data_IF_201230608622
#
_entry.id   IF_201230608622
#
_cell.length_a   1.000
_cell.length_b   1.000
_cell.length_c   1.000
_cell.angle_alpha   90.00
_cell.angle_beta   90.00
_cell.angle_gamma   90.00
#
_symmetry.space_group_name_H-M   'P 1'
#
loop_
_entity.id
_entity.type
_entity.pdbx_description
1 polymer ?
#
# COMPACT_ATOMS: atom_id res chain seq x y z
N UNK A 1 -4.40 -2.43 -9.22
CA UNK A 1 -4.02 -1.25 -8.98
C UNK A 1 -3.68 -1.86 -7.29
N UNK A 2 -4.49 -1.62 -6.31
CA UNK A 2 -3.58 -1.99 -5.24
C UNK A 2 -3.04 -2.98 -4.78
N UNK A 3 -2.85 -4.23 -5.37
CA UNK A 3 -1.67 -5.21 -5.48
C UNK A 3 -0.71 -5.01 -5.82
N UNK A 4 -0.59 -3.98 -7.14
CA UNK A 4 1.03 -3.54 -7.52
C UNK A 4 1.61 -2.86 -6.53
N UNK A 5 0.38 -1.62 -6.26
CA UNK A 5 1.26 -0.53 -5.40
C UNK A 5 1.48 -1.03 -4.32
N UNK A 6 1.10 -1.65 -3.60
CA UNK A 6 1.12 -2.31 -2.40
C UNK A 6 2.85 -3.63 -2.45
N UNK A 7 3.10 -4.16 -3.92
CA UNK A 7 3.97 -4.80 -3.93
C UNK A 7 5.23 -4.22 -4.28
N UNK A 8 4.88 -2.82 -4.78
CA UNK A 8 6.03 -2.26 -5.31
C UNK A 8 6.95 -1.23 -4.75
N UNK A 9 5.70 -0.74 -3.74
CA UNK A 9 6.35 0.51 -2.63
C UNK A 9 6.73 -0.08 -1.61
N UNK A 10 6.36 -1.09 -1.28
CA UNK A 10 6.66 -1.61 0.35
C UNK A 10 8.17 -1.69 0.71
N UNK A 11 9.24 -1.98 -0.62
CA UNK A 11 10.66 -2.25 0.26
C UNK A 11 11.36 -0.69 0.65
N UNK A 12 10.55 0.63 -0.28
CA UNK A 12 10.99 1.91 -0.38
C UNK A 12 9.99 2.48 1.18
N UNK A 13 8.99 2.10 1.27
CA UNK A 13 8.25 2.53 2.37
C UNK A 13 8.32 2.52 3.79
N UNK A 14 9.26 0.75 3.73
CA UNK A 14 9.02 0.17 4.90
C UNK A 14 10.99 0.42 5.32
N UNK A 15 11.80 0.92 4.52
CA UNK A 15 13.03 1.37 4.26
C UNK A 15 13.16 2.60 4.83
N UNK A 16 12.16 3.31 4.47
CA UNK A 16 12.52 4.93 4.92
C UNK A 16 12.07 4.94 6.70
N UNK A 17 10.99 4.16 7.02
CA UNK A 17 10.26 4.17 8.19
C UNK A 17 10.65 3.41 9.27
N UNK A 18 11.30 2.13 9.16
CA UNK A 18 12.72 1.21 9.65
C UNK A 18 14.05 1.89 10.06
N UNK A 19 14.59 2.90 8.67
CA UNK A 19 15.98 2.83 8.78
C UNK A 19 16.23 3.98 8.03
N UNK A 20 15.22 5.16 8.09
CA UNK A 20 15.62 6.52 7.30
C UNK A 20 16.29 6.63 5.96
N UNK A 21 16.23 5.57 5.36
CA UNK A 21 16.91 5.46 3.56
C UNK A 21 15.64 5.79 2.84
N UNK A 22 15.92 6.12 1.58
CA UNK A 22 15.02 5.69 0.53
C UNK A 22 16.14 5.05 -0.67
N UNK A 23 14.99 3.91 -0.99
CA UNK A 23 15.38 2.95 -1.96
C UNK A 23 14.65 3.63 -2.93
N UNK A 24 15.75 3.44 -4.43
CA UNK A 24 15.29 4.15 -5.52
C UNK A 24 14.04 3.37 -6.23
N UNK A 25 12.70 3.13 -6.11
CA UNK A 25 11.72 2.34 -7.27
C UNK A 25 11.06 3.27 -8.15
N UNK A 26 11.78 4.44 -8.68
CA UNK A 26 11.34 4.67 -9.73
C UNK A 26 11.09 3.83 -11.00
N UNK A 27 10.06 4.02 -11.62
CA UNK A 27 9.80 2.99 -12.85
C UNK A 27 10.99 2.46 -13.24
N UNK A 28 11.83 3.58 -14.06
CA UNK A 28 13.25 2.90 -14.36
C UNK A 28 13.90 1.62 -14.24
N UNK A 29 14.05 1.84 -12.37
CA UNK A 29 14.56 0.35 -11.86
C UNK A 29 13.76 -0.63 -11.28
N UNK A 30 12.34 -0.92 -12.02
CA UNK A 30 11.23 -1.64 -11.61
C UNK A 30 11.78 -2.60 -12.69
N UNK A 31 10.98 -3.79 -12.12
CA UNK A 31 10.95 -4.72 -13.51
C UNK A 31 9.99 -5.68 -13.19
N UNK A 32 9.29 -5.89 -13.77
CA UNK A 32 7.77 -6.31 -14.20
C UNK A 32 8.27 -8.03 -14.52
N UNK A 33 8.04 -9.65 -13.95
CA UNK A 33 7.39 -10.22 -15.02
C UNK A 33 6.10 -10.37 -14.69
N UNK A 34 5.54 -10.65 -16.23
CA UNK A 34 3.97 -10.88 -16.68
C UNK A 34 3.81 -12.29 -16.37
N UNK A 35 2.12 -11.96 -16.09
CA UNK A 35 1.55 -13.48 -16.01
C UNK A 35 0.44 -13.35 -16.27
N UNK A 36 -1.06 -14.45 -16.02
CA UNK A 36 -2.01 -14.58 -17.08
C UNK A 36 -2.82 -13.78 -16.76
N UNK A 37 -2.67 -13.14 -15.53
CA UNK A 37 -3.82 -12.36 -14.84
C UNK A 37 -3.23 -10.41 -14.75
N UNK A 38 -1.77 -9.91 -15.13
CA UNK A 38 -1.36 -9.06 -15.13
C UNK A 38 0.12 -9.28 -14.53
N UNK A 39 0.62 -8.99 -13.85
CA UNK A 39 1.83 -9.34 -12.73
C UNK A 39 2.35 -10.36 -12.16
N UNK A 40 3.54 -11.44 -12.73
CA UNK A 40 3.53 -11.92 -11.01
C UNK A 40 5.03 -12.13 -10.22
N UNK A 41 5.60 -11.04 -10.69
CA UNK A 41 6.65 -10.38 -9.39
C UNK A 41 6.87 -9.63 -10.25
N UNK A 42 6.97 -8.36 -9.03
CA UNK A 42 8.04 -7.12 -8.98
C UNK A 42 9.53 -7.10 -8.33
N UNK A 43 10.12 -6.84 -8.74
CA UNK A 43 11.69 -6.52 -8.50
C UNK A 43 12.34 -5.17 -9.05
N UNK A 44 13.30 -4.99 -8.03
CA UNK A 44 14.60 -4.03 -8.92
C UNK A 44 15.41 -4.71 -9.40
N UNK A 45 15.78 -3.69 -10.31
CA UNK A 45 16.95 -3.63 -11.55
C UNK A 45 18.09 -4.00 -10.52
N UNK A 46 18.41 -2.97 -9.53
CA UNK A 46 19.71 -2.81 -9.29
C UNK A 46 18.73 -2.28 -7.44
N UNK A 47 19.16 -3.24 -6.25
CA UNK A 47 19.22 -2.49 -5.11
C UNK A 47 19.98 -1.46 -4.57
N UNK A 48 19.17 -0.03 -5.22
CA UNK A 48 20.36 0.92 -5.16
C UNK A 48 19.48 1.69 -4.06
N UNK A 49 19.69 2.69 -3.12
CA UNK A 49 19.32 3.38 -2.30
C UNK A 49 20.36 5.13 -3.14
N UNK A 50 19.06 6.19 -2.59
CA UNK A 50 19.48 7.26 -3.21
C UNK A 50 20.01 7.96 -2.31
N UNK A 51 20.99 8.65 -2.78
CA UNK A 51 22.14 9.53 -1.98
C UNK A 51 21.42 10.61 -1.64
N UNK A 52 20.84 10.60 0.00
CA UNK A 52 20.06 11.55 0.58
C UNK A 52 21.02 12.32 1.94
N UNK A 53 22.30 12.50 1.53
CA UNK A 53 22.88 13.03 1.93
C UNK A 53 23.18 14.39 2.23
N UNK A 54 22.59 15.33 3.32
CA UNK A 54 22.77 16.62 3.80
C UNK A 54 21.13 16.99 3.29
N UNK A 55 19.69 16.13 3.40
CA UNK A 55 18.99 16.16 3.01
C UNK A 55 17.97 16.01 4.57
N UNK A 56 17.41 16.81 5.07
CA UNK A 56 16.17 16.47 6.31
C UNK A 56 15.26 15.60 6.02
N UNK A 57 14.73 15.01 6.80
CA UNK A 57 14.15 14.26 7.36
C UNK A 57 12.99 14.59 6.45
N UNK A 58 12.33 15.64 6.09
CA UNK A 58 11.19 16.42 5.61
C UNK A 58 11.37 16.05 4.00
N UNK A 59 12.76 16.35 3.57
CA UNK A 59 13.50 16.59 2.11
C UNK A 59 13.47 15.17 1.88
N UNK A 60 13.76 14.03 2.61
CA UNK A 60 13.80 12.93 2.40
C UNK A 60 12.63 12.00 1.63
N UNK A 61 11.37 12.19 2.95
CA UNK A 61 10.25 11.90 2.66
C UNK A 61 9.27 12.24 1.74
N UNK A 62 9.59 13.69 0.87
CA UNK A 62 9.39 14.69 -0.15
C UNK A 62 9.91 13.92 -0.94
N UNK A 63 11.21 13.26 -1.10
CA UNK A 63 11.50 12.75 -2.40
C UNK A 63 11.20 11.53 -2.55
N UNK A 64 10.65 10.26 -1.38
CA UNK A 64 10.20 9.13 -1.45
C UNK A 64 8.71 9.62 -1.70
N UNK A 65 8.39 10.28 -1.93
CA UNK A 65 6.46 10.48 -1.70
C UNK A 65 6.42 10.87 -3.57
N UNK A 66 7.54 11.83 -3.75
CA UNK A 66 7.14 12.07 -5.53
C UNK A 66 7.89 10.88 -6.49
N UNK A 67 8.78 9.89 -5.68
CA UNK A 67 9.15 8.65 -6.47
C UNK A 67 7.88 7.63 -6.81
N UNK A 68 7.37 7.79 -5.31
CA UNK A 68 6.18 6.28 -5.20
C UNK A 68 5.33 6.98 -6.14
N UNK A 69 4.80 8.16 -5.87
CA UNK A 69 3.51 8.71 -6.43
C UNK A 69 3.78 9.41 -7.96
N UNK A 70 3.93 10.16 -8.13
CA UNK A 70 4.00 11.56 -8.79
C UNK A 70 5.04 10.38 -10.18
N UNK A 71 6.19 9.94 -9.78
CA UNK A 71 7.04 9.61 -11.14
C UNK A 71 6.39 8.02 -11.30
N UNK A 72 5.79 7.69 -10.64
CA UNK A 72 5.46 6.03 -10.40
C UNK A 72 3.90 5.66 -10.48
N UNK A 73 3.06 6.11 -9.39
CA UNK A 73 2.03 5.40 -9.33
C UNK A 73 0.67 6.13 -9.82
N UNK A 74 0.86 7.72 -10.19
CA UNK A 74 -0.29 8.15 -10.53
C UNK A 74 0.10 8.13 -12.44
N UNK A 75 1.37 8.74 -12.81
CA UNK A 75 1.19 8.26 -14.21
C UNK A 75 0.77 6.91 -14.57
N UNK A 76 0.97 5.72 -13.93
CA UNK A 76 0.33 4.52 -14.03
C UNK A 76 -1.02 4.30 -14.14
N UNK A 77 -1.57 5.04 -12.93
CA UNK A 77 -2.78 5.48 -12.53
C UNK A 77 -3.84 5.97 -14.20
N UNK A 78 -3.28 6.89 -14.48
CA UNK A 78 -3.51 8.12 -15.26
C UNK A 78 -3.46 6.77 -16.96
N UNK A 79 -2.23 6.14 -16.88
CA UNK A 79 -2.19 4.97 -18.15
C UNK A 79 -3.02 3.80 -17.95
N UNK A 80 -3.92 3.60 -17.44
CA UNK A 80 -4.86 2.71 -16.58
C UNK A 80 -5.98 2.55 -17.06
N UNK A 81 -6.78 4.23 -16.58
CA UNK A 81 -7.94 4.79 -16.69
C UNK A 81 -7.92 5.40 -18.51
N UNK A 82 -7.17 5.26 -19.23
CA UNK A 82 -7.37 5.69 -20.34
C UNK A 82 -7.94 4.21 -20.83
N UNK A 83 -7.31 2.97 -20.20
CA UNK A 83 -7.72 1.54 -20.68
C UNK A 83 -8.59 0.58 -20.04
N UNK A 84 -9.52 1.55 -19.29
CA UNK A 84 -10.04 0.70 -18.24
C UNK A 84 -11.13 1.70 -18.15
N UNK A 85 -12.46 0.82 -17.33
CA UNK A 85 -13.74 1.67 -16.71
C UNK A 85 -12.92 1.89 -15.06
N UNK A 86 -12.10 1.71 -14.83
CA UNK A 86 -12.02 2.14 -13.50
C UNK A 86 -11.87 3.89 -13.66
N UNK A 87 -12.53 4.73 -12.44
CA UNK A 87 -12.52 6.23 -12.39
C UNK A 87 -11.20 6.51 -12.11
N UNK A 88 -10.60 7.71 -11.84
CA UNK A 88 -9.30 8.19 -11.13
C UNK A 88 -9.86 7.81 -9.29
N UNK A 89 -10.82 8.67 -8.96
CA UNK A 89 -10.94 7.77 -7.42
C UNK A 89 -10.45 6.24 -7.38
N UNK A 90 -10.86 5.81 -8.49
CA UNK A 90 -10.66 4.07 -7.92
C UNK A 90 -9.40 3.83 -8.08
N UNK A 91 -8.56 4.03 -8.55
CA UNK A 91 -7.24 3.63 -9.31
C UNK A 91 -6.23 4.39 -7.99
N UNK A 92 -6.41 5.53 -7.67
CA UNK A 92 -6.11 6.14 -6.63
C UNK A 92 -6.79 5.80 -5.17
N UNK A 93 -7.54 5.11 -5.06
CA UNK A 93 -8.09 4.11 -4.23
C UNK A 93 -7.17 2.95 -4.17
N UNK A 94 -6.94 2.27 -5.06
CA UNK A 94 -5.70 1.31 -4.53
C UNK A 94 -4.57 1.62 -4.66
N UNK A 95 -4.11 3.24 -4.85
CA UNK A 95 -2.84 3.35 -4.34
C UNK A 95 -2.54 4.06 -3.13
N UNK A 96 -3.61 4.50 -2.55
CA UNK A 96 -3.63 4.15 -0.69
C UNK A 96 -3.61 3.22 -0.06
N UNK A 97 -4.91 2.21 -0.58
CA UNK A 97 -4.55 0.59 -0.09
C UNK A 97 -3.29 -0.24 -0.30
N UNK A 98 -2.81 0.11 -1.15
CA UNK A 98 -1.50 -0.52 -1.44
C UNK A 98 -0.39 0.28 -0.57
N UNK A 99 0.12 1.12 -0.76
CA UNK A 99 0.89 1.94 0.47
C UNK A 99 0.40 1.78 1.74
N UNK A 100 -0.64 1.58 2.04
CA UNK A 100 -1.15 1.47 3.61
C UNK A 100 -1.06 -0.32 3.70
N UNK A 101 -0.91 -0.67 2.94
CA UNK A 101 -0.88 -2.88 2.99
C UNK A 101 0.50 -2.80 3.33
N UNK A 102 1.48 -2.02 3.02
CA UNK A 102 3.07 -2.02 3.32
C UNK A 102 3.18 -1.93 4.44
N UNK A 103 2.62 -1.04 5.59
CA UNK A 103 3.01 -0.98 6.82
C UNK A 103 2.31 -2.04 7.67
N UNK A 104 0.82 -2.14 7.14
CA UNK A 104 -0.09 -2.76 7.84
C UNK A 104 0.31 -4.71 7.59
N UNK A 105 1.11 -4.96 6.54
CA UNK A 105 1.77 -6.67 6.70
C UNK A 105 2.92 -6.23 7.45
N UNK A 106 3.69 -5.45 7.71
CA UNK A 106 4.94 -5.24 8.54
C UNK A 106 4.05 -5.00 9.87
N UNK A 107 3.34 -4.74 10.54
CA UNK A 107 2.96 -4.61 11.54
C UNK A 107 2.25 -5.71 12.42
N UNK A 108 1.98 -6.87 11.29
CA UNK A 108 1.54 -8.12 12.11
C UNK A 108 2.51 -9.26 12.13
N UNK A 109 3.63 -8.75 11.71
CA UNK A 109 4.96 -9.53 11.54
C UNK A 109 5.25 -9.75 13.56
N UNK A 110 6.22 -10.88 13.88
CA UNK A 110 6.61 -11.39 15.05
C UNK A 110 7.40 -10.04 15.70
N UNK A 111 6.99 -9.45 16.48
CA UNK A 111 8.23 -8.23 17.16
C UNK A 111 8.23 -7.07 16.38
N UNK A 112 7.03 -7.12 15.40
CA UNK A 112 6.80 -5.52 14.96
C UNK A 112 6.61 -4.16 15.80
N UNK A 113 7.06 -2.83 15.73
CA UNK A 113 6.44 -1.88 16.64
C UNK A 113 5.03 -1.50 15.87
N UNK A 114 4.58 -1.88 16.62
CA UNK A 114 2.96 -1.03 15.82
C UNK A 114 3.11 0.53 15.80
N UNK A 115 3.18 0.95 16.80
CA UNK A 115 3.46 2.27 17.10
C UNK A 115 3.92 3.14 16.26
N UNK A 116 5.39 2.73 15.87
CA UNK A 116 6.47 3.35 14.64
C UNK A 116 5.91 3.01 13.22
N UNK A 117 5.16 1.64 12.98
CA UNK A 117 4.56 1.34 11.73
C UNK A 117 3.39 2.49 11.30
N UNK A 118 2.61 3.16 12.55
CA UNK A 118 1.43 3.74 12.70
C UNK A 118 2.04 4.93 11.95
N UNK A 119 2.54 5.64 13.57
CA UNK A 119 3.53 6.68 12.70
C UNK A 119 4.01 7.11 11.14
N UNK A 120 4.97 6.39 10.82
CA UNK A 120 5.58 6.45 9.86
C UNK A 120 4.32 6.34 8.63
N UNK A 121 3.34 5.58 8.42
CA UNK A 121 2.15 6.22 7.84
C UNK A 121 1.46 7.57 8.09
N UNK A 122 1.23 7.50 8.59
CA UNK A 122 0.61 8.82 9.15
C UNK A 122 1.38 10.11 9.00
N UNK A 123 2.71 9.99 9.08
CA UNK A 123 3.60 11.29 8.23
C UNK A 123 3.85 10.69 7.00
N UNK A 124 3.93 9.85 5.99
CA UNK A 124 3.46 9.11 4.79
C UNK A 124 2.42 10.16 4.30
N UNK A 125 0.94 9.88 4.73
CA UNK A 125 0.22 10.15 4.55
C UNK A 125 0.05 11.44 4.25
N UNK A 126 0.63 12.30 5.40
CA UNK A 126 0.55 13.70 5.70
C UNK A 126 1.53 14.22 4.77
N UNK A 127 2.16 13.80 4.09
CA UNK A 127 3.06 14.22 2.89
C UNK A 127 2.83 13.61 1.53
N UNK A 128 1.29 12.75 1.89
CA UNK A 128 0.46 12.87 0.51
C UNK A 128 -0.45 13.94 -0.34
N UNK A 129 -0.52 14.13 -1.42
CA UNK A 129 -2.10 14.71 -1.73
C UNK A 129 -2.91 14.45 -0.23
N UNK A 130 -4.00 15.81 -0.14
CA UNK A 130 -5.10 15.52 0.56
C UNK A 130 -6.28 14.36 0.36
N UNK A 131 -6.26 14.47 -0.96
CA UNK A 131 -7.40 13.17 -1.39
C UNK A 131 -7.36 11.83 -1.19
N UNK A 132 -6.00 11.65 -0.98
CA UNK A 132 -5.24 10.02 -0.80
C UNK A 132 -5.91 9.87 0.36
N UNK A 133 -5.82 10.63 1.28
CA UNK A 133 -6.12 10.56 2.99
C UNK A 133 -7.66 10.29 3.02
N UNK A 134 -8.37 10.54 2.04
CA UNK A 134 -9.96 11.02 2.52
C UNK A 134 -11.00 9.41 1.67
N UNK A 135 -9.40 8.72 0.96
CA UNK A 135 -9.76 6.93 0.34
C UNK A 135 -9.84 6.27 1.03
N UNK A 136 -9.64 6.20 2.61
CA UNK A 136 -9.91 5.48 3.39
C UNK A 136 -8.79 5.90 4.55
N UNK A 137 -8.98 4.94 5.79
CA UNK A 137 -8.05 5.04 6.57
C UNK A 137 -7.56 3.56 7.80
N UNK A 138 -6.58 3.84 8.25
CA UNK A 138 -5.92 2.82 9.02
C UNK A 138 -6.60 2.81 9.80
N UNK A 139 -6.77 1.40 10.61
CA UNK A 139 -7.21 1.37 11.74
C UNK A 139 -6.22 0.25 12.39
N UNK A 140 -6.27 0.18 13.44
CA UNK A 140 -5.57 -0.53 14.78
C UNK A 140 -6.65 -1.70 15.84
N UNK A 141 -5.74 -2.61 15.54
CA UNK A 141 -6.75 -3.83 15.84
C UNK A 141 -5.68 -4.61 17.04
N UNK A 142 -6.81 -5.45 18.25
CA UNK A 142 -6.01 -6.30 18.81
C UNK A 142 -6.39 -7.26 18.96
N UNK A 143 -6.00 -8.54 19.35
CA UNK A 143 -6.51 -9.57 19.34
C UNK A 143 -5.68 -10.94 20.47
N UNK A 144 -6.22 -10.89 21.74
CA UNK A 144 -4.99 -11.48 22.06
C UNK A 144 -3.61 -10.93 22.53
N UNK A 145 -2.95 -11.48 22.51
CA UNK A 145 -1.64 -10.69 22.69
C UNK A 145 -0.71 -10.23 20.95
N UNK A 146 -1.68 -10.20 20.65
CA UNK A 146 -1.36 -9.75 18.65
C UNK A 146 -2.81 -8.68 18.64
N UNK A 147 -1.82 -7.55 18.00
CA UNK A 147 -1.67 -6.14 17.15
C UNK A 147 -1.40 -5.92 16.34
N UNK A 148 -2.30 -5.18 15.21
CA UNK A 148 -1.98 -4.97 13.61
C UNK A 148 -2.36 -3.78 13.61
N UNK A 149 -2.31 -3.62 12.13
CA UNK A 149 -2.69 -2.31 11.64
C UNK A 149 -3.52 -2.79 10.06
N UNK A 150 -4.43 -1.94 9.81
CA UNK A 150 -5.31 -2.51 8.62
C UNK A 150 -6.21 -1.25 8.15
N UNK A 151 -6.74 -1.74 6.81
CA UNK A 151 -7.07 -0.45 5.84
C UNK A 151 -8.12 -0.49 5.41
N UNK A 152 -8.59 0.07 5.92
CA UNK A 152 -10.33 0.93 5.88
C UNK A 152 -10.40 1.16 5.14
N UNK A 153 -10.60 1.07 3.23
CA UNK A 153 -10.62 1.14 2.33
C UNK A 153 -12.02 1.60 2.06
N UNK A 154 -12.25 3.09 1.45
CA UNK A 154 -13.74 3.94 1.00
C UNK A 154 -13.62 3.40 -0.26
N UNK A 155 -12.82 2.57 -1.26
CA UNK A 155 -13.01 2.63 -2.64
C UNK A 155 -13.39 1.30 -3.43
N UNK A 156 -14.08 0.91 -4.20
CA UNK A 156 -14.22 -0.23 -4.55
C UNK A 156 -13.14 -0.46 -5.71
N UNK A 157 -12.18 -1.32 -5.33
CA UNK A 157 -11.09 -1.74 -6.50
C UNK A 157 -11.72 -2.35 -7.90
N UNK A 158 -13.11 -3.38 -7.63
CA UNK A 158 -13.65 -4.24 -9.03
C UNK A 158 -13.12 -4.83 -9.06
N UNK A 159 -12.04 -5.90 -8.10
CA UNK A 159 -11.23 -6.86 -8.55
C UNK A 159 -12.34 -8.30 -8.87
N UNK A 160 -13.61 -8.09 -7.70
CA UNK A 160 -14.59 -9.22 -7.79
C UNK A 160 -15.31 -9.19 -9.22
N UNK A 161 -15.55 -8.31 -10.19
CA UNK A 161 -15.72 -8.56 -11.19
C UNK A 161 -14.58 -8.97 -12.23
N UNK A 162 -13.47 -9.56 -12.09
CA UNK A 162 -12.95 -10.50 -12.84
C UNK A 162 -13.22 -11.58 -12.99
N UNK A 163 -12.85 -12.29 -14.04
CA UNK A 163 -13.58 -13.45 -14.46
C UNK A 163 -13.10 -14.68 -13.19
N UNK A 164 -12.33 -14.56 -12.12
CA UNK A 164 -12.02 -15.25 -11.12
C UNK A 164 -11.93 -14.51 -9.67
N UNK A 165 -13.01 -13.11 -9.79
CA UNK A 165 -12.95 -12.18 -9.01
C UNK A 165 -13.71 -12.72 -7.87
N UNK A 166 -13.19 -12.35 -6.34
CA UNK A 166 -13.87 -12.85 -5.37
C UNK A 166 -13.92 -11.03 -4.54
N UNK A 167 -14.21 -11.47 -3.81
CA UNK A 167 -14.64 -9.90 -2.78
C UNK A 167 -13.18 -10.73 -1.63
N UNK A 168 -12.40 -9.77 -1.52
CA UNK A 168 -11.45 -9.26 -0.64
C UNK A 168 -11.56 -8.85 0.57
N UNK A 169 -10.93 -9.26 1.68
CA UNK A 169 -11.13 -9.40 3.03
C UNK A 169 -11.52 -8.04 3.54
N UNK A 170 -10.66 -6.72 2.23
CA UNK A 170 -10.77 -5.26 3.04
C UNK A 170 -12.17 -4.49 1.84
N UNK A 171 -12.88 -5.59 1.12
CA UNK A 171 -13.94 -5.11 0.21
C UNK A 171 -15.09 -4.16 0.73
N UNK A 172 -14.97 -3.01 -0.08
CA UNK A 172 -15.71 -1.81 0.82
C UNK A 172 -17.25 -2.06 0.04
N UNK A 173 -17.48 -2.80 -0.23
CA UNK A 173 -19.06 -3.14 -0.33
C UNK A 173 -19.42 -3.90 0.70
N UNK A 174 -18.73 -4.47 1.64
CA UNK A 174 -19.36 -5.29 2.91
C UNK A 174 -19.03 -4.02 3.85
N UNK A 175 -20.15 -4.00 5.02
CA UNK A 175 -19.90 -3.03 6.32
C UNK A 175 -18.77 -3.06 6.87
N UNK A 176 -18.80 -1.93 7.58
CA UNK A 176 -17.71 -1.72 8.45
C UNK A 176 -17.39 -2.86 9.47
N UNK A 177 -18.34 -3.13 10.13
CA UNK A 177 -18.22 -4.37 10.98
C UNK A 177 -17.73 -5.66 10.80
N UNK A 178 -18.34 -6.15 9.29
CA UNK A 178 -17.76 -7.69 8.84
C UNK A 178 -16.42 -7.42 8.38
N UNK A 179 -16.43 -6.13 8.14
CA UNK A 179 -14.27 -5.88 7.51
C UNK A 179 -13.79 -6.41 8.86
N UNK A 180 -14.02 -5.26 10.06
CA UNK A 180 -13.31 -5.30 10.85
C UNK A 180 -13.35 -6.93 11.84
N UNK A 181 -14.35 -7.67 11.42
CA UNK A 181 -14.55 -8.94 11.81
C UNK A 181 -13.46 -9.80 11.19
N UNK A 182 -13.64 -9.41 10.16
CA UNK A 182 -12.64 -10.15 9.32
C UNK A 182 -11.25 -10.28 9.31
N UNK A 183 -11.16 -9.41 9.77
CA UNK A 183 -9.82 -8.13 10.23
C UNK A 183 -9.21 -8.82 11.54
N UNK A 184 -10.38 -9.38 12.60
CA UNK A 184 -9.85 -10.08 14.20
C UNK A 184 -9.46 -11.27 13.56
N UNK A 185 -10.48 -12.07 12.38
CA UNK A 185 -10.39 -12.96 12.42
C UNK A 185 -8.94 -13.50 11.66
N UNK A 186 -7.88 -12.92 10.47
CA UNK A 186 -6.92 -12.17 10.23
C UNK A 186 -6.05 -12.47 11.52
N UNK A 187 -6.04 -11.63 12.37
CA UNK A 187 -5.19 -11.15 13.35
C UNK A 187 -5.56 -12.73 14.61
N UNK A 188 -6.15 -12.69 14.84
CA UNK A 188 -6.48 -14.61 15.52
C UNK A 188 -5.82 -15.85 14.45
N UNK A 189 -5.36 -15.48 13.35
CA UNK A 189 -4.79 -16.25 12.80
C UNK A 189 -5.33 -17.11 11.75
N UNK A 190 -6.49 -16.84 11.86
CA UNK A 190 -7.21 -17.32 11.16
C UNK A 190 -7.44 -17.06 9.52
N UNK A 191 -7.85 -17.87 8.32
CA UNK A 191 -7.60 -18.07 6.91
C UNK A 191 -8.57 -16.76 6.75
N UNK A 192 -7.85 -16.02 5.44
CA UNK A 192 -8.09 -15.43 4.94
C UNK A 192 -9.41 -15.75 3.73
N UNK A 193 -10.47 -15.55 3.79
CA UNK A 193 -11.14 -15.00 2.57
C UNK A 193 -10.59 -14.15 1.30
N UNK A 194 -10.26 -14.97 0.44
CA UNK A 194 -9.50 -13.89 -0.56
C UNK A 194 -9.87 -13.05 -0.82
#
# INVERSE_FOLDING_TARGET
MAVYAGTVTAPALLAWALYGVVLDVRPENVALRLGDHGFKAVALRRPQLVDVSGMTESERLGLLVNQVLDDHLFPLADAMRVRSRASKRQLNGGIAQGCAAAFGAASRLPGADVDVLQRAHDEFLAACPQELGRLGEMVRLAEGDREGLFYLRRTCCLFYTADHGEKCASCCLDSVEDRVANYRRILAGGAIPH
#
